data_IF_670290734271
#
_entry.id   IF_670290734271
#
_cell.length_a   1.000
_cell.length_b   1.000
_cell.length_c   1.000
_cell.angle_alpha   90.00
_cell.angle_beta   90.00
_cell.angle_gamma   90.00
#
_symmetry.space_group_name_H-M   'P 1'
#
loop_
_entity.id
_entity.type
_entity.pdbx_description
1 polymer ?
#
# COMPACT_ATOMS: atom_id res chain seq x y z
N UNK A 1 14.61 2.89 17.88
CA UNK A 1 12.79 3.55 17.19
C UNK A 1 12.54 1.91 17.33
N UNK A 2 10.97 1.93 18.04
CA UNK A 2 10.41 0.71 18.23
C UNK A 2 9.47 0.41 16.74
N UNK A 3 9.28 -0.86 16.48
CA UNK A 3 8.43 -1.29 15.56
C UNK A 3 6.93 -0.56 14.80
N UNK A 4 6.39 -0.13 16.44
CA UNK A 4 4.78 0.69 16.17
C UNK A 4 5.39 1.98 16.14
N UNK A 5 6.52 3.21 16.21
CA UNK A 5 6.87 4.01 15.98
C UNK A 5 7.45 3.97 14.14
N UNK A 6 8.23 3.25 13.80
CA UNK A 6 8.07 2.90 12.72
C UNK A 6 7.00 2.92 11.69
N UNK A 7 6.04 1.96 11.85
CA UNK A 7 5.03 2.04 11.14
C UNK A 7 4.08 2.99 11.29
N UNK A 8 4.04 4.16 12.07
CA UNK A 8 3.29 5.22 11.99
C UNK A 8 4.13 6.30 11.28
N UNK A 9 5.35 6.38 11.21
CA UNK A 9 5.99 6.89 10.40
C UNK A 9 5.95 6.74 9.09
N UNK A 10 6.05 5.64 8.94
CA UNK A 10 6.11 5.06 7.47
C UNK A 10 4.18 5.19 6.72
N UNK A 11 3.42 5.45 7.68
CA UNK A 11 2.32 5.51 7.43
C UNK A 11 1.96 6.68 7.22
N UNK A 12 2.52 7.53 8.05
CA UNK A 12 2.70 8.95 7.98
C UNK A 12 3.17 9.74 6.77
N UNK A 13 4.13 9.09 6.52
CA UNK A 13 4.80 9.42 5.05
C UNK A 13 4.50 9.45 4.21
N UNK A 14 3.77 7.70 3.70
CA UNK A 14 2.81 7.36 2.82
C UNK A 14 1.94 8.57 2.45
N UNK A 15 1.00 8.68 3.14
CA UNK A 15 -0.28 9.56 3.69
C UNK A 15 0.05 10.88 3.11
N UNK A 16 1.19 11.40 3.40
CA UNK A 16 1.99 12.94 3.12
C UNK A 16 2.12 13.43 1.85
N UNK A 17 2.66 12.44 1.58
CA UNK A 17 3.97 12.20 0.24
C UNK A 17 2.49 12.07 -0.74
N UNK A 18 1.71 11.49 -0.84
CA UNK A 18 0.61 10.99 -1.91
C UNK A 18 -0.85 11.84 -1.79
N UNK A 19 -0.72 12.68 -0.74
CA UNK A 19 -2.06 13.53 -0.44
C UNK A 19 -2.67 13.93 -1.71
N UNK A 20 -2.15 14.27 -2.98
CA UNK A 20 -2.81 14.62 -3.97
C UNK A 20 -3.28 14.06 -5.00
N UNK A 21 -2.84 12.57 -4.74
CA UNK A 21 -3.07 11.63 -5.60
C UNK A 21 -4.73 10.99 -4.58
N UNK A 22 -5.14 11.15 -3.88
CA UNK A 22 -6.14 10.81 -3.09
C UNK A 22 -6.56 9.45 -2.59
N UNK A 23 -5.25 9.30 -1.99
CA UNK A 23 -5.06 7.93 -1.92
C UNK A 23 -6.21 7.00 -0.67
N UNK A 24 -6.59 5.92 -1.08
CA UNK A 24 -7.87 4.76 0.46
C UNK A 24 -6.86 3.75 0.37
N UNK A 25 -7.28 3.27 1.30
CA UNK A 25 -7.71 1.79 1.62
C UNK A 25 -5.93 1.72 2.07
N UNK A 26 -5.40 2.80 3.03
CA UNK A 26 -4.07 2.72 3.19
C UNK A 26 -3.73 2.02 4.74
N UNK A 27 -2.77 0.86 4.51
CA UNK A 27 -2.60 -0.92 5.37
C UNK A 27 -0.88 -1.13 5.16
N UNK A 28 -0.96 -1.42 6.39
CA UNK A 28 0.12 -2.03 7.13
C UNK A 28 0.46 -3.63 6.35
N UNK A 29 1.22 -3.83 5.53
CA UNK A 29 1.49 -4.92 4.63
C UNK A 29 2.70 -5.84 5.43
N UNK A 30 3.65 -5.51 5.40
CA UNK A 30 4.58 -6.32 5.82
C UNK A 30 5.55 -4.99 6.94
N UNK A 31 6.41 -5.30 8.02
CA UNK A 31 7.51 -4.70 8.51
C UNK A 31 8.68 -5.79 8.77
N UNK A 32 9.96 -5.42 8.86
CA UNK A 32 11.37 -6.09 9.12
C UNK A 32 11.75 -4.77 9.51
N UNK A 33 13.03 -5.39 10.54
CA UNK A 33 14.22 -5.11 10.47
C UNK A 33 15.30 -5.67 10.20
N UNK A 34 15.96 -4.38 9.53
CA UNK A 34 17.35 -4.92 8.78
C UNK A 34 18.80 -4.75 9.22
N UNK A 35 19.03 -5.36 10.27
CA UNK A 35 20.39 -5.34 10.95
C UNK A 35 21.17 -5.00 10.57
N UNK A 36 21.52 -4.93 8.88
CA UNK A 36 22.72 -5.40 8.41
C UNK A 36 23.16 -3.09 7.91
N UNK A 37 22.04 -2.32 8.13
CA UNK A 37 21.62 -1.34 7.65
C UNK A 37 21.16 -0.11 8.67
N UNK A 38 20.78 -0.58 9.47
CA UNK A 38 20.27 -0.02 11.13
C UNK A 38 18.92 0.50 10.16
N UNK A 39 18.05 0.02 9.65
CA UNK A 39 16.65 0.31 8.77
C UNK A 39 15.74 -0.23 9.01
N UNK A 40 14.19 0.21 9.40
CA UNK A 40 12.98 -0.40 9.26
C UNK A 40 12.77 -0.64 8.12
N UNK A 41 12.12 -1.66 7.14
CA UNK A 41 11.66 -1.74 6.06
C UNK A 41 10.08 -2.00 6.13
N UNK A 42 9.16 -1.03 5.84
CA UNK A 42 7.65 -1.41 5.59
C UNK A 42 7.19 -1.04 4.76
N UNK A 43 6.32 -2.16 4.28
CA UNK A 43 5.51 -2.32 3.54
C UNK A 43 4.37 -1.75 3.40
N UNK A 44 3.63 -0.64 2.75
CA UNK A 44 2.38 -0.03 2.85
C UNK A 44 1.67 0.17 1.65
N UNK A 45 0.64 -1.02 1.84
CA UNK A 45 -0.43 -0.96 0.69
C UNK A 45 -1.10 -0.12 0.83
N UNK A 46 -1.46 0.62 -0.67
CA UNK A 46 -3.01 1.47 -0.44
C UNK A 46 -3.55 1.46 -1.79
N UNK A 47 -4.81 1.93 -2.55
CA UNK A 47 -5.26 1.94 -3.91
C UNK A 47 -5.37 3.77 -3.79
N UNK A 48 -5.47 3.83 -5.52
CA UNK A 48 -5.53 5.13 -6.23
C UNK A 48 -6.71 5.26 -7.05
N UNK A 49 -7.24 6.26 -7.66
CA UNK A 49 -8.54 6.21 -8.32
C UNK A 49 -8.30 5.67 -9.44
N UNK A 50 -7.15 5.23 -10.04
CA UNK A 50 -7.04 5.05 -11.08
C UNK A 50 -7.00 3.38 -11.42
N UNK A 51 -6.64 2.73 -10.52
CA UNK A 51 -6.13 1.34 -9.72
C UNK A 51 -7.57 0.75 -9.46
N UNK A 52 -9.15 1.35 -9.62
CA UNK A 52 -10.36 0.74 -10.08
C UNK A 52 -10.79 0.92 -11.44
N UNK A 53 -11.00 -0.18 -11.97
CA UNK A 53 -11.51 -0.54 -13.54
C UNK A 53 -12.25 0.43 -14.12
N UNK A 54 -11.63 1.16 -14.69
CA UNK A 54 -12.82 2.07 -15.28
C UNK A 54 -13.60 1.64 -16.42
N UNK A 55 -13.59 0.59 -17.00
CA UNK A 55 -14.71 -0.01 -17.74
C UNK A 55 -15.50 -1.34 -17.00
N UNK A 56 -15.89 -1.42 -15.90
CA UNK A 56 -16.85 -2.32 -15.55
C UNK A 56 -18.29 -1.81 -15.75
N UNK A 57 -18.61 -2.41 -16.59
CA UNK A 57 -19.93 -2.28 -16.92
C UNK A 57 -20.99 -3.44 -15.84
N UNK A 58 -21.85 -2.27 -15.22
CA UNK A 58 -22.17 -2.64 -13.76
C UNK A 58 -23.13 -3.65 -14.51
N UNK A 59 -23.91 -3.48 -15.61
CA UNK A 59 -24.90 -4.72 -16.16
C UNK A 59 -24.34 -5.79 -16.30
N UNK A 60 -23.39 -6.23 -16.69
CA UNK A 60 -22.30 -7.22 -17.48
C UNK A 60 -21.90 -8.11 -16.43
N UNK A 61 -21.58 -7.80 -15.14
CA UNK A 61 -21.35 -7.62 -14.22
C UNK A 61 -22.68 -8.57 -13.54
N UNK A 62 -23.42 -8.38 -13.13
CA UNK A 62 -24.42 -7.98 -12.34
C UNK A 62 -25.18 -9.31 -13.27
N UNK A 63 -25.24 -9.97 -14.28
CA UNK A 63 -25.58 -10.56 -14.86
C UNK A 63 -24.62 -11.77 -14.90
N UNK A 64 -23.66 -11.76 -14.91
CA UNK A 64 -22.48 -12.84 -14.44
C UNK A 64 -22.61 -13.36 -13.11
N UNK A 65 -22.45 -12.86 -12.50
CA UNK A 65 -22.93 -13.68 -10.84
C UNK A 65 -23.85 -13.01 -10.01
N UNK A 66 -24.98 -12.84 -9.91
CA UNK A 66 -26.11 -12.28 -9.13
C UNK A 66 -26.31 -13.00 -7.71
N UNK A 67 -24.83 -13.37 -7.31
CA UNK A 67 -24.86 -13.74 -5.42
C UNK A 67 -23.26 -12.98 -5.03
N UNK A 68 -22.51 -12.71 -5.89
CA UNK A 68 -21.39 -11.88 -5.66
C UNK A 68 -22.03 -10.62 -4.81
N UNK A 69 -21.68 -10.81 -3.70
CA UNK A 69 -21.65 -9.17 -2.72
C UNK A 69 -20.98 -8.11 -3.61
N UNK A 70 -21.46 -7.34 -4.45
CA UNK A 70 -21.06 -6.37 -5.16
C UNK A 70 -20.44 -4.96 -4.75
N UNK A 71 -18.94 -5.27 -4.55
CA UNK A 71 -18.42 -3.80 -4.18
C UNK A 71 -18.22 -3.58 -5.04
N UNK A 72 -18.54 -2.63 -5.71
CA UNK A 72 -18.84 -1.12 -6.59
C UNK A 72 -17.82 -0.85 -6.66
N UNK A 73 -16.78 -0.53 -5.72
CA UNK A 73 -15.48 0.23 -4.81
C UNK A 73 -14.65 -0.84 -4.59
N UNK A 74 -14.19 -1.85 -4.86
CA UNK A 74 -13.23 -2.89 -4.57
C UNK A 74 -12.32 -2.28 -5.70
N UNK A 75 -10.64 -2.07 -5.29
CA UNK A 75 -9.89 -1.61 -6.37
C UNK A 75 -9.21 -3.24 -6.63
N UNK A 76 -8.79 -2.89 -7.98
CA UNK A 76 -8.90 -4.64 -9.15
C UNK A 76 -7.61 -4.37 -9.00
N UNK A 77 -6.72 -3.43 -8.88
CA UNK A 77 -5.22 -3.23 -8.28
C UNK A 77 -5.02 -2.53 -6.83
N UNK A 78 -3.72 -2.67 -6.67
CA UNK A 78 -3.25 -2.34 -5.49
C UNK A 78 -1.77 -2.15 -5.70
N UNK A 79 -1.64 -1.02 -4.99
CA UNK A 79 -0.06 -0.27 -5.42
C UNK A 79 0.59 -0.95 -3.82
N UNK A 80 2.07 -0.94 -3.64
CA UNK A 80 2.66 -1.58 -2.41
C UNK A 80 3.96 -0.52 -2.86
N UNK A 81 4.63 0.09 -1.28
CA UNK A 81 5.27 0.94 -1.26
C UNK A 81 6.09 0.07 -0.39
N UNK A 82 7.59 -0.03 -0.53
CA UNK A 82 8.65 0.08 0.30
C UNK A 82 9.32 1.11 1.23
N UNK A 83 8.96 1.48 2.46
CA UNK A 83 9.43 2.91 2.78
C UNK A 83 10.84 2.29 3.67
N UNK A 84 11.84 2.74 3.88
CA UNK A 84 13.06 2.52 4.44
C UNK A 84 13.20 3.50 5.57
N UNK A 85 13.18 3.69 6.89
CA UNK A 85 13.79 4.22 7.46
C UNK A 85 14.74 4.28 8.50
N UNK A 86 15.09 5.49 9.32
CA UNK A 86 16.53 4.95 9.47
C UNK A 86 16.41 4.93 11.49
N UNK A 87 16.74 3.91 11.76
CA UNK A 87 16.53 3.50 13.37
C UNK A 87 16.79 4.65 14.34
N UNK A 88 17.82 5.26 14.29
CA UNK A 88 18.52 6.18 15.01
C UNK A 88 18.11 7.66 15.26
N UNK A 89 17.55 7.85 14.04
CA UNK A 89 16.99 9.29 13.99
C UNK A 89 15.17 9.44 13.14
N UNK A 90 15.08 8.25 12.57
CA UNK A 90 13.13 8.11 12.44
C UNK A 90 13.17 8.87 11.30
N UNK A 91 14.61 8.90 10.38
CA UNK A 91 14.46 9.77 9.33
C UNK A 91 13.90 8.87 7.97
N UNK A 92 12.94 9.13 7.05
CA UNK A 92 12.42 7.92 6.02
C UNK A 92 13.68 8.23 4.70
N UNK A 93 14.56 7.41 4.39
CA UNK A 93 15.66 7.41 3.81
C UNK A 93 15.11 7.26 2.12
N UNK A 94 14.05 6.47 2.20
CA UNK A 94 13.79 6.23 0.54
C UNK A 94 12.76 5.38 0.59
N UNK A 95 11.67 5.72 -0.59
CA UNK A 95 10.84 5.32 -1.18
C UNK A 95 10.74 4.70 -2.24
N UNK A 96 10.21 3.28 -2.29
CA UNK A 96 10.18 2.52 -3.64
C UNK A 96 9.16 1.60 -3.77
N UNK A 97 8.98 1.64 -5.41
CA UNK A 97 7.50 0.24 -5.31
C UNK A 97 8.01 -1.35 -5.04
N UNK A 98 7.05 -1.96 -4.45
CA UNK A 98 7.46 -3.24 -4.12
C UNK A 98 7.08 -4.49 -5.22
N UNK A 99 8.31 -4.77 -5.66
CA UNK A 99 8.35 -5.61 -7.16
C UNK A 99 7.76 -7.07 -6.64
N UNK A 100 6.36 -7.04 -6.11
CA UNK A 100 5.54 -8.98 -5.88
C UNK A 100 6.26 -9.59 -7.34
N UNK A 101 7.19 -10.20 -7.04
CA UNK A 101 7.67 -11.43 -7.94
C UNK A 101 6.59 -12.42 -7.30
N UNK A 102 5.80 -13.42 -8.02
CA UNK A 102 5.05 -14.35 -7.67
C UNK A 102 6.27 -15.61 -7.35
N UNK A 103 6.24 -16.37 -6.59
CA UNK A 103 7.14 -17.67 -6.81
C UNK A 103 6.86 -18.29 -7.84
N UNK A 104 7.67 -18.83 -8.68
CA UNK A 104 7.56 -19.83 -9.72
C UNK A 104 7.51 -21.03 -9.17
#
# INVERSE_FOLDING_TARGET
>A
MDVKEAVRTAKKYVAELFTDETITNAGLEEVEFNDSSDNWEITIGFSRPWDYEKNRNPIAEALANPLAERSINQPTVRSYKLVCINDNDGQVVSLKDRILTTPQ
#
